data_IF_393941513558
#
_entry.id   IF_393941513558
#
_cell.length_a   1.000
_cell.length_b   1.000
_cell.length_c   1.000
_cell.angle_alpha   90.00
_cell.angle_beta   90.00
_cell.angle_gamma   90.00
#
_symmetry.space_group_name_H-M   'P 1'
#
loop_
_entity.id
_entity.type
_entity.pdbx_description
1 polymer ?
#
# COMPACT_ATOMS: atom_id res chain seq x y z
N UNK A 1 9.82 13.41 2.01
CA UNK A 1 9.44 14.30 3.38
C UNK A 1 8.61 13.14 3.99
N UNK A 2 7.73 12.10 3.65
CA UNK A 2 7.34 11.15 3.81
C UNK A 2 7.91 10.19 4.55
N UNK A 3 8.88 9.42 3.31
CA UNK A 3 9.69 8.12 3.68
C UNK A 3 10.54 8.20 4.79
N UNK A 4 10.59 10.12 5.31
CA UNK A 4 11.46 10.11 6.31
C UNK A 4 11.02 10.32 7.38
N UNK A 5 9.91 11.14 7.67
CA UNK A 5 9.53 11.76 8.95
C UNK A 5 8.28 10.93 9.39
N UNK A 6 7.30 10.58 8.42
CA UNK A 6 6.45 9.22 9.28
C UNK A 6 7.01 8.23 9.74
N UNK A 7 7.88 7.43 8.86
CA UNK A 7 8.60 6.26 9.68
C UNK A 7 9.62 7.22 11.25
N UNK A 8 9.76 7.53 11.30
CA UNK A 8 10.37 8.69 12.61
C UNK A 8 9.60 8.44 13.34
N UNK A 9 8.39 9.34 13.28
CA UNK A 9 7.47 9.64 14.21
C UNK A 9 6.62 8.01 14.23
N UNK A 10 6.40 7.63 13.65
CA UNK A 10 5.62 5.91 14.04
C UNK A 10 7.18 5.32 15.17
N UNK A 11 8.42 5.46 15.09
CA UNK A 11 9.32 4.85 15.84
C UNK A 11 8.96 5.49 17.07
N UNK A 12 9.24 6.96 17.34
CA UNK A 12 9.11 7.32 18.52
C UNK A 12 7.61 6.82 19.28
N UNK A 13 6.81 6.78 18.51
CA UNK A 13 5.14 6.42 19.36
C UNK A 13 5.15 5.62 19.58
N UNK A 14 5.69 4.01 18.21
CA UNK A 14 5.75 2.78 19.65
C UNK A 14 6.65 2.61 20.60
N UNK A 15 7.87 3.68 20.52
CA UNK A 15 8.68 3.74 21.94
C UNK A 15 7.97 4.00 23.34
N UNK A 16 7.11 5.05 22.79
CA UNK A 16 6.34 5.97 23.95
C UNK A 16 5.38 4.92 24.24
N UNK A 17 4.59 4.04 23.27
CA UNK A 17 3.41 3.16 23.59
C UNK A 17 3.86 1.76 24.87
N UNK A 18 5.81 1.45 24.73
CA UNK A 18 6.23 0.60 25.44
C UNK A 18 6.52 -0.80 24.08
N UNK A 19 7.11 -0.77 23.03
CA UNK A 19 6.97 -1.11 21.60
C UNK A 19 8.64 -0.79 20.98
N UNK A 20 9.83 -0.96 21.73
CA UNK A 20 10.48 -0.65 21.52
C UNK A 20 11.39 -1.77 20.47
N UNK A 21 11.47 -0.93 19.19
CA UNK A 21 12.23 -1.48 17.99
C UNK A 21 13.59 -1.50 18.61
N UNK A 22 14.17 -2.53 17.87
CA UNK A 22 15.89 -2.39 17.90
C UNK A 22 16.27 -2.25 16.79
N UNK A 23 17.32 -2.05 16.23
CA UNK A 23 17.57 -1.23 15.27
C UNK A 23 17.18 -2.55 13.70
N UNK A 24 17.85 -3.56 13.60
CA UNK A 24 17.06 -4.41 12.67
C UNK A 24 15.31 -4.28 12.51
N UNK A 25 14.72 -4.68 13.52
CA UNK A 25 13.21 -4.49 13.71
C UNK A 25 12.69 -3.41 12.63
N UNK A 26 13.70 -2.27 13.38
CA UNK A 26 13.46 -0.71 12.48
C UNK A 26 13.49 -1.31 11.19
N UNK A 27 14.38 -1.41 11.27
CA UNK A 27 15.57 -1.36 9.75
C UNK A 27 14.33 -2.11 8.56
N UNK A 28 14.14 -3.40 8.71
CA UNK A 28 12.86 -4.53 8.47
C UNK A 28 11.75 -3.50 7.75
N UNK A 29 11.27 -2.96 9.00
CA UNK A 29 9.80 -2.11 8.95
C UNK A 29 10.26 -0.94 7.61
N UNK A 30 11.06 0.09 7.83
CA UNK A 30 11.69 1.09 7.22
C UNK A 30 11.99 0.40 5.23
N UNK A 31 12.51 -0.85 4.98
CA UNK A 31 12.18 -1.66 4.01
C UNK A 31 11.35 -1.87 3.20
N UNK A 32 10.36 -2.57 4.07
CA UNK A 32 9.40 -2.76 3.60
C UNK A 32 8.02 -1.53 3.41
N UNK A 33 8.63 -0.81 4.28
CA UNK A 33 7.47 0.24 3.71
C UNK A 33 8.04 1.53 2.27
N UNK A 34 9.61 1.51 1.99
CA UNK A 34 10.04 1.87 1.05
C UNK A 34 9.59 1.27 -0.15
N UNK A 35 9.85 0.01 -0.34
CA UNK A 35 9.57 -1.46 -1.33
C UNK A 35 7.73 -1.21 -1.85
N UNK A 36 6.85 -0.75 -0.53
CA UNK A 36 6.03 -0.71 -0.54
C UNK A 36 5.28 0.69 -1.40
N UNK A 37 6.04 1.76 -1.16
CA UNK A 37 5.82 3.00 -2.13
C UNK A 37 6.17 2.75 -3.82
N UNK A 38 7.80 2.23 -3.79
CA UNK A 38 8.49 1.92 -4.36
C UNK A 38 7.64 1.36 -5.71
N UNK A 39 6.73 0.36 -5.36
CA UNK A 39 6.16 -1.00 -5.88
C UNK A 39 5.19 0.21 -6.34
N UNK A 40 4.36 0.40 -5.58
CA UNK A 40 3.17 2.01 -6.05
C UNK A 40 3.30 2.63 -6.76
N UNK A 41 4.64 3.17 -7.03
CA UNK A 41 5.12 4.16 -8.54
C UNK A 41 5.99 3.87 -9.35
N UNK A 42 5.88 2.11 -9.42
CA UNK A 42 6.21 0.94 -10.59
C UNK A 42 5.75 1.34 -11.73
N UNK A 43 5.09 1.87 -12.06
CA UNK A 43 3.49 1.99 -13.34
C UNK A 43 3.30 0.96 -13.67
N UNK A 44 3.88 -0.54 -13.59
CA UNK A 44 3.24 -1.04 -13.84
C UNK A 44 1.79 -1.66 -13.98
N UNK A 45 1.10 -2.48 -14.55
CA UNK A 45 -0.30 -2.91 -14.90
C UNK A 45 -0.49 -4.03 -14.78
N UNK A 46 -0.65 -4.36 -13.47
CA UNK A 46 -1.08 -5.64 -12.83
C UNK A 46 -2.22 -5.36 -11.91
N UNK A 47 -2.58 -6.46 -11.42
CA UNK A 47 -3.20 -6.85 -10.42
C UNK A 47 -2.53 -7.14 -9.05
N UNK A 48 -1.94 -6.41 -8.79
CA UNK A 48 -0.68 -6.04 -7.64
C UNK A 48 -0.96 -5.98 -6.13
N UNK A 49 -0.51 -6.16 -5.18
CA UNK A 49 -0.86 -5.61 -3.78
C UNK A 49 0.50 -5.63 -3.42
N UNK A 50 1.32 -5.22 -2.37
CA UNK A 50 2.15 -5.17 -1.14
C UNK A 50 1.99 -6.76 -0.49
N UNK A 51 3.09 -7.54 -0.69
CA UNK A 51 2.71 -8.71 -0.02
C UNK A 51 2.11 -8.84 1.83
N UNK A 52 1.28 -9.17 1.79
CA UNK A 52 1.01 -9.06 3.33
C UNK A 52 0.14 -10.36 4.08
N UNK A 53 0.69 -11.14 5.06
CA UNK A 53 -0.49 -12.04 5.66
C UNK A 53 -2.05 -12.18 5.97
N UNK A 54 -2.40 -10.75 6.02
CA UNK A 54 -3.54 -10.45 6.01
C UNK A 54 -4.54 -10.00 4.86
N UNK A 55 -3.90 -9.97 3.55
CA UNK A 55 -4.13 -9.72 2.52
C UNK A 55 -5.43 -10.68 2.16
N UNK A 56 -5.67 -11.63 2.16
CA UNK A 56 -6.96 -12.86 1.74
C UNK A 56 -8.16 -11.64 2.63
N UNK A 57 -7.91 -11.28 3.64
CA UNK A 57 -9.06 -10.76 4.46
C UNK A 57 -9.26 -9.13 4.10
N UNK A 58 -8.03 -8.54 3.72
CA UNK A 58 -8.34 -7.19 3.03
C UNK A 58 -9.18 -7.41 1.66
N UNK A 59 -8.59 -8.35 1.03
CA UNK A 59 -9.45 -8.42 -0.40
C UNK A 59 -10.54 -8.91 -0.20
N UNK A 60 -11.25 -9.67 0.54
CA UNK A 60 -12.61 -10.56 1.01
C UNK A 60 -13.65 -8.90 1.31
N UNK A 61 -12.57 -8.05 2.37
CA UNK A 61 -13.53 -6.34 2.52
C UNK A 61 -13.57 -5.56 1.46
N UNK A 62 -12.56 -5.48 0.51
CA UNK A 62 -12.64 -5.08 -0.81
C UNK A 62 -11.89 -3.69 -0.03
N UNK A 63 -10.39 -3.70 1.22
CA UNK A 63 -10.10 -2.95 1.92
C UNK A 63 -8.10 -3.27 1.42
N UNK A 64 -8.24 -4.30 0.47
CA UNK A 64 -6.60 -4.11 -0.41
C UNK A 64 -6.19 -2.88 -0.84
N UNK A 65 -5.32 -2.95 -1.09
CA UNK A 65 -4.37 -1.41 -2.19
C UNK A 65 -4.16 -2.25 -3.05
N UNK A 66 -4.54 -2.11 -4.23
CA UNK A 66 -3.90 -3.05 -5.38
C UNK A 66 -2.83 -1.72 -5.85
N UNK A 67 -1.98 -1.34 -6.96
CA UNK A 67 -0.93 -0.97 -7.63
C UNK A 67 -1.63 0.21 -8.08
N UNK A 68 -2.76 0.15 -8.93
CA UNK A 68 -3.78 1.42 -9.82
C UNK A 68 -4.44 1.97 -8.82
N UNK A 69 -4.51 1.65 -7.26
CA UNK A 69 -5.47 2.61 -6.11
C UNK A 69 -4.12 3.47 -5.67
N UNK A 70 -2.90 3.33 -6.05
CA UNK A 70 -1.65 3.89 -5.51
C UNK A 70 -1.63 5.14 -6.58
N UNK A 71 -1.49 4.22 -7.69
CA UNK A 71 -1.27 4.95 -9.26
C UNK A 71 -2.21 6.15 -9.49
N UNK A 72 -3.32 5.86 -9.25
CA UNK A 72 -4.82 7.00 -9.31
C UNK A 72 -4.84 7.92 -8.22
N UNK A 73 -4.16 7.94 -6.94
CA UNK A 73 -3.72 8.43 -5.88
C UNK A 73 -3.04 9.83 -6.39
N UNK A 74 -1.35 9.04 -6.86
CA UNK A 74 -0.57 9.97 -7.24
C UNK A 74 -1.14 10.46 -8.86
N UNK A 75 -1.77 10.17 -9.77
CA UNK A 75 -1.97 10.34 -11.51
C UNK A 75 -3.17 11.49 -11.28
N UNK A 76 -3.77 11.85 -10.06
CA UNK A 76 -5.14 12.55 -10.08
C UNK A 76 -4.65 14.32 -9.10
N UNK A 77 -3.48 13.95 -8.83
CA UNK A 77 -2.64 14.97 -8.00
C UNK A 77 -3.54 15.52 -6.96
N UNK A 78 -3.47 16.79 -6.05
CA UNK A 78 -3.26 16.72 -4.99
C UNK A 78 -4.79 17.97 -4.49
N UNK A 79 -5.40 18.75 -5.53
CA UNK A 79 -6.63 18.59 -5.65
C UNK A 79 -7.84 18.50 -5.91
N UNK A 80 -7.70 17.34 -5.54
CA UNK A 80 -9.13 15.92 -5.81
C UNK A 80 -8.35 14.44 -5.55
N UNK A 81 -8.06 14.31 -4.54
CA UNK A 81 -7.49 13.57 -3.95
C UNK A 81 -8.48 12.26 -3.66
N UNK A 82 -7.62 10.99 -2.88
CA UNK A 82 -8.47 9.94 -2.83
C UNK A 82 -7.53 8.67 -2.70
N UNK A 83 -7.68 7.68 -2.15
CA UNK A 83 -7.20 6.42 -1.63
C UNK A 83 -6.02 6.70 -0.62
N UNK A 84 -5.93 7.64 0.15
CA UNK A 84 -5.08 8.35 0.73
C UNK A 84 -4.32 7.16 1.70
N UNK A 85 -4.55 5.42 1.71
CA UNK A 85 -3.87 4.96 2.69
C UNK A 85 -2.86 4.32 1.78
N UNK A 86 -1.69 3.58 2.43
CA UNK A 86 -0.74 3.68 1.16
C UNK A 86 -0.19 2.25 1.88
N UNK A 87 -1.15 1.51 2.42
CA UNK A 87 -0.20 -0.03 2.07
C UNK A 87 -2.26 -1.07 1.93
N UNK A 88 -2.93 -0.46 2.39
CA UNK A 88 -4.47 -0.89 2.41
C UNK A 88 -5.65 0.48 2.28
N UNK A 89 -6.79 0.35 1.95
CA UNK A 89 -7.72 1.39 1.84
C UNK A 89 -8.80 1.05 3.14
N UNK A 90 -8.01 0.12 4.20
CA UNK A 90 -9.16 0.06 5.60
C UNK A 90 -9.29 1.58 5.98
N UNK A 91 -8.58 2.48 5.82
CA UNK A 91 -9.16 3.92 6.09
C UNK A 91 -9.78 4.75 4.92
N UNK A 92 -9.07 4.15 3.73
CA UNK A 92 -10.45 5.16 2.91
C UNK A 92 -11.71 4.69 2.94
N UNK A 93 -12.07 3.10 3.23
CA UNK A 93 -13.51 2.59 3.16
C UNK A 93 -14.19 3.05 4.49
N UNK A 94 -13.74 3.16 5.57
CA UNK A 94 -14.21 3.83 6.65
C UNK A 94 -14.82 5.51 6.52
N UNK A 95 -13.68 5.73 6.23
CA UNK A 95 -13.85 7.59 5.99
C UNK A 95 -14.41 8.04 4.47
N UNK A 96 -14.72 6.77 3.48
CA UNK A 96 -15.70 7.19 2.04
C UNK A 96 -14.47 8.12 1.20
N UNK A 97 -13.23 7.68 1.36
CA UNK A 97 -12.35 8.26 0.56
C UNK A 97 -11.27 7.39 -0.06
N UNK A 98 -12.30 6.20 -0.76
CA UNK A 98 -11.71 5.35 -1.57
C UNK A 98 -12.01 6.04 -3.42
N UNK A 99 -11.05 5.79 -4.48
CA UNK A 99 -11.74 6.25 -5.70
C UNK A 99 -12.34 5.08 -6.58
N UNK A 100 -13.02 4.37 -7.66
CA UNK A 100 -13.54 3.53 -8.15
C UNK A 100 -12.12 3.47 -8.97
N UNK A 101 -11.69 1.96 -9.06
CA UNK A 101 -10.77 1.42 -10.40
C UNK A 101 -11.29 1.70 -11.31
N UNK A 102 -10.03 1.93 -12.56
CA UNK A 102 -10.48 2.09 -13.95
C UNK A 102 -10.11 0.38 -14.73
N UNK A 103 -9.17 0.03 -14.49
CA UNK A 103 -8.38 -1.22 -14.89
C UNK A 103 -8.50 -2.03 -14.30
N UNK A 104 -8.14 -2.23 -12.96
CA UNK A 104 -8.36 -3.30 -12.20
C UNK A 104 -9.29 -3.88 -11.34
N UNK A 105 -10.56 -3.79 -12.41
CA UNK A 105 -11.89 -4.32 -12.20
C UNK A 105 -11.97 -5.46 -12.34
N UNK A 106 -12.66 -6.34 -11.34
CA UNK A 106 -12.42 -7.48 -11.34
C UNK A 106 -12.80 -8.32 -12.64
N UNK A 107 -13.54 -7.84 -13.57
CA UNK A 107 -13.98 -8.37 -15.53
C UNK A 107 -12.80 -8.08 -15.82
N UNK A 108 -12.35 -7.45 -15.93
CA UNK A 108 -10.80 -6.60 -16.34
C UNK A 108 -9.24 -7.76 -16.25
N UNK A 109 -9.61 -8.40 -14.94
CA UNK A 109 -8.24 -8.70 -14.38
C UNK A 109 -8.05 -9.93 -15.09
N UNK A 110 -7.02 -10.67 -15.81
CA UNK A 110 -6.53 -12.00 -16.37
C UNK A 110 -6.03 -12.90 -15.52
N UNK A 111 -6.48 -13.45 -14.68
CA UNK A 111 -6.21 -14.22 -13.34
C UNK A 111 -5.50 -15.56 -14.39
N UNK A 112 -5.59 -15.81 -15.93
CA UNK A 112 -4.27 -17.05 -16.65
C UNK A 112 -3.26 -16.76 -16.76
N UNK A 113 -2.77 -15.19 -16.29
CA UNK A 113 -1.44 -14.81 -16.70
C UNK A 113 -0.91 -13.90 -15.73
N UNK A 114 -0.60 -14.94 -14.82
CA UNK A 114 0.19 -14.54 -13.30
C UNK A 114 1.46 -13.70 -14.06
N UNK A 115 1.69 -12.71 -13.02
CA UNK A 115 3.17 -11.59 -13.35
C UNK A 115 4.08 -12.09 -11.98
N UNK A 116 4.81 -12.78 -12.31
CA UNK A 116 5.96 -13.24 -11.10
C UNK A 116 7.11 -12.11 -11.08
N UNK A 117 6.49 -12.26 -9.45
CA UNK A 117 7.64 -11.40 -8.30
C UNK A 117 8.92 -12.30 -8.20
N UNK A 118 10.34 -12.25 -9.17
CA UNK A 118 11.08 -12.88 -8.63
C UNK A 118 12.19 -12.72 -6.82
N UNK A 119 11.61 -13.83 -6.47
CA UNK A 119 12.60 -13.57 -4.97
C UNK A 119 14.56 -14.38 -5.72
N UNK A 120 14.76 -14.58 -6.67
CA UNK A 120 16.11 -14.81 -6.81
C UNK A 120 16.41 -14.73 -8.52
#
# INVERSE_FOLDING_TARGET
MEIVIVPFLTFVTLWAVGLKLNFYEWWMCFEYVTYSEIFGHSGLRIYGYVPSPITPLLAYLDMELVLEDHDLHHRRGWKKSFNYGKQTRVWDRLFGTCADRIEAKADNVDYSKPATMPLF
#
